data_IF_737588499260
#
_entry.id   IF_737588499260
#
_cell.length_a   1.000
_cell.length_b   1.000
_cell.length_c   1.000
_cell.angle_alpha   90.00
_cell.angle_beta   90.00
_cell.angle_gamma   90.00
#
_symmetry.space_group_name_H-M   'P 1'
#
loop_
_entity.id
_entity.type
_entity.pdbx_description
1 polymer ?
#
# COMPACT_ATOMS: atom_id res chain seq x y z
N UNK A 1 46.37 23.86 18.66
CA UNK A 1 45.59 23.17 18.38
C UNK A 1 44.97 22.64 18.14
N UNK A 2 45.02 22.65 18.56
CA UNK A 2 44.31 21.77 18.17
C UNK A 2 43.62 21.58 17.91
N UNK A 3 43.66 21.54 17.53
CA UNK A 3 42.59 21.03 17.99
C UNK A 3 41.97 20.26 17.33
N UNK A 4 41.84 20.14 17.28
CA UNK A 4 41.43 19.57 16.94
C UNK A 4 40.23 19.02 16.84
N UNK A 5 40.80 19.05 16.76
CA UNK A 5 40.47 18.25 17.04
C UNK A 5 39.50 17.45 16.72
N UNK A 6 39.51 17.73 16.62
CA UNK A 6 38.42 17.08 16.64
C UNK A 6 37.86 16.03 16.11
N UNK A 7 38.23 16.59 16.03
CA UNK A 7 37.54 16.21 16.05
C UNK A 7 36.61 15.77 15.23
N UNK A 8 36.76 16.07 15.41
CA UNK A 8 35.84 15.12 15.13
C UNK A 8 35.52 14.73 15.06
N UNK A 9 35.23 14.41 14.99
CA UNK A 9 34.78 13.85 15.02
C UNK A 9 34.33 13.64 14.66
N UNK A 10 34.30 13.65 14.35
CA UNK A 10 33.25 13.15 13.89
C UNK A 10 32.23 12.55 14.08
N UNK A 11 32.88 12.83 14.04
CA UNK A 11 31.94 11.87 13.52
C UNK A 11 31.40 11.24 13.27
N UNK A 12 31.44 11.76 13.37
CA UNK A 12 30.44 11.32 13.09
C UNK A 12 30.11 10.90 12.39
N UNK A 13 30.34 10.92 13.02
CA UNK A 13 29.12 10.33 12.35
C UNK A 13 28.58 9.46 12.70
N UNK A 14 28.62 9.78 12.34
CA UNK A 14 27.66 9.25 11.96
C UNK A 14 27.17 9.13 11.89
N UNK A 15 27.19 9.22 11.72
CA UNK A 15 26.29 8.10 11.67
C UNK A 15 26.11 8.22 10.92
N UNK A 16 25.73 8.23 10.98
CA UNK A 16 25.24 7.69 10.90
C UNK A 16 24.82 7.37 10.58
N UNK A 17 24.39 6.99 10.28
CA UNK A 17 23.66 7.00 10.06
C UNK A 17 23.31 5.83 9.60
N UNK A 18 22.92 6.15 10.09
CA UNK A 18 22.52 5.84 9.91
C UNK A 18 21.84 5.62 9.24
N UNK A 19 21.53 5.59 9.40
CA UNK A 19 20.74 5.21 8.98
C UNK A 19 20.51 4.75 8.90
N UNK A 20 20.82 5.02 8.96
CA UNK A 20 20.09 4.62 8.60
C UNK A 20 19.45 3.98 8.43
N UNK A 21 20.23 4.96 7.87
CA UNK A 21 19.34 3.94 7.80
C UNK A 21 18.39 2.93 8.34
N UNK A 22 18.68 2.57 9.42
CA UNK A 22 17.75 1.59 9.43
C UNK A 22 16.59 1.56 8.58
N UNK A 23 16.00 2.43 8.00
CA UNK A 23 15.05 2.42 7.14
C UNK A 23 14.58 1.80 5.76
N UNK A 24 16.15 1.67 5.26
CA UNK A 24 16.25 0.82 3.81
C UNK A 24 16.06 -0.91 4.96
N UNK A 25 16.64 -1.36 5.85
CA UNK A 25 16.51 -2.47 6.26
C UNK A 25 15.10 -2.78 5.86
N UNK A 26 14.38 -1.84 6.81
CA UNK A 26 12.56 -2.19 6.47
C UNK A 26 12.12 -2.22 5.59
N UNK A 27 12.76 -2.20 4.36
CA UNK A 27 12.50 -2.04 3.11
C UNK A 27 12.30 -3.65 2.01
N UNK A 28 13.71 -3.85 3.26
CA UNK A 28 13.51 -5.27 2.34
C UNK A 28 13.01 -6.69 3.10
N UNK A 29 12.23 -5.63 4.45
CA UNK A 29 11.47 -6.85 5.48
C UNK A 29 9.87 -7.01 4.95
N UNK A 30 9.90 -5.41 4.53
CA UNK A 30 7.98 -5.65 4.61
C UNK A 30 8.11 -4.64 3.07
N UNK A 31 7.01 -5.37 2.98
CA UNK A 31 6.47 -5.09 1.57
C UNK A 31 5.24 -3.84 1.84
N UNK A 32 4.37 -3.87 2.85
CA UNK A 32 3.27 -3.33 3.03
C UNK A 32 3.32 -3.36 4.85
N UNK A 33 3.43 -2.30 5.26
CA UNK A 33 3.22 -1.85 6.70
C UNK A 33 2.28 -2.67 7.06
N UNK A 34 2.47 -3.92 8.29
CA UNK A 34 1.13 -4.51 8.82
C UNK A 34 0.25 -3.07 9.67
N UNK A 35 0.88 -2.11 9.75
CA UNK A 35 -0.16 -1.29 10.47
C UNK A 35 -1.20 -0.59 9.08
N UNK A 36 -1.15 -0.89 7.97
CA UNK A 36 -1.48 -0.37 6.87
C UNK A 36 -2.49 -1.70 6.21
N UNK A 37 -2.91 -2.98 7.02
CA UNK A 37 -3.20 -4.14 6.60
C UNK A 37 -4.74 -4.18 7.36
N UNK A 38 -5.84 -4.33 7.21
CA UNK A 38 -6.65 -4.97 7.52
C UNK A 38 -8.02 -5.82 7.06
N UNK A 39 -8.35 -6.59 7.80
CA UNK A 39 -9.07 -7.95 7.49
C UNK A 39 -10.64 -8.16 7.68
N UNK A 40 -11.14 -8.16 6.44
CA UNK A 40 -12.67 -8.18 7.04
C UNK A 40 -13.45 -7.05 6.89
N UNK A 41 -13.55 -6.17 6.45
CA UNK A 41 -13.77 -5.20 6.10
C UNK A 41 -15.43 -5.31 5.57
N UNK A 42 -16.45 -4.47 6.07
CA UNK A 42 -17.51 -4.75 5.51
C UNK A 42 -17.93 -3.43 4.46
N UNK A 43 -18.06 -3.30 3.30
CA UNK A 43 -18.62 -2.71 2.11
C UNK A 43 -19.58 -3.12 1.72
N UNK A 44 -20.34 -1.46 1.55
CA UNK A 44 -21.80 -1.73 1.07
C UNK A 44 -21.36 -1.92 -0.46
N UNK A 45 -20.71 -1.73 -1.35
CA UNK A 45 -20.46 -0.94 -2.59
C UNK A 45 -19.16 -1.02 -2.78
N UNK A 46 -19.05 -1.12 -4.17
CA UNK A 46 -17.53 -0.86 -5.07
C UNK A 46 -16.78 0.94 -3.94
N UNK A 47 -17.49 1.69 -3.92
CA UNK A 47 -17.13 3.30 -3.95
C UNK A 47 -17.07 2.97 -2.29
N UNK A 48 -17.69 2.30 -1.49
CA UNK A 48 -17.26 2.24 -0.45
C UNK A 48 -15.97 1.65 0.32
N UNK A 49 -15.86 0.33 -0.52
CA UNK A 49 -14.71 -0.79 -0.55
C UNK A 49 -13.49 0.49 -1.17
N UNK A 50 -13.81 1.30 -1.72
CA UNK A 50 -12.20 2.38 -1.96
C UNK A 50 -12.46 3.12 -0.99
N UNK A 51 -13.20 4.07 -0.69
CA UNK A 51 -13.43 4.06 0.64
C UNK A 51 -12.48 3.79 2.10
N UNK A 52 -12.89 3.14 2.35
CA UNK A 52 -12.49 2.04 3.70
C UNK A 52 -10.98 1.33 3.28
N UNK A 53 -10.63 1.70 1.65
CA UNK A 53 -9.27 0.92 1.79
C UNK A 53 -8.00 2.51 1.91
N UNK A 54 -8.59 3.55 1.11
CA UNK A 54 -7.71 4.83 1.59
C UNK A 54 -7.76 5.21 2.61
N UNK A 55 -9.19 5.34 3.71
CA UNK A 55 -8.92 5.59 4.77
C UNK A 55 -7.97 4.92 5.41
N UNK A 56 -7.27 3.61 5.16
CA UNK A 56 -6.09 2.99 5.83
C UNK A 56 -5.04 3.95 5.55
N UNK A 57 -4.67 4.77 4.41
CA UNK A 57 -3.78 5.50 4.59
C UNK A 57 -3.87 6.71 5.03
N UNK A 58 -5.60 7.30 5.03
CA UNK A 58 -6.02 8.56 5.53
C UNK A 58 -5.42 8.67 7.29
N UNK A 59 -5.33 7.66 7.64
CA UNK A 59 -5.12 7.26 9.30
C UNK A 59 -3.42 7.03 9.24
N UNK A 60 -2.96 6.39 8.55
CA UNK A 60 -1.44 6.30 8.75
C UNK A 60 -0.70 8.13 8.34
N UNK A 61 -1.69 8.98 7.88
CA UNK A 61 -1.07 9.94 7.17
C UNK A 61 -0.62 10.69 5.96
N UNK A 62 -0.71 9.56 5.02
CA UNK A 62 -0.12 9.54 3.88
C UNK A 62 -0.29 9.92 2.79
N UNK A 63 -1.19 9.52 3.07
CA UNK A 63 -2.81 10.85 2.24
C UNK A 63 -3.79 11.68 2.59
N UNK A 64 -4.69 12.97 2.23
CA UNK A 64 -5.24 13.29 2.49
C UNK A 64 -6.78 12.40 1.54
N UNK A 65 -7.93 12.96 2.19
CA UNK A 65 -9.13 12.44 1.96
C UNK A 65 -9.35 12.50 0.11
N UNK A 66 -8.84 13.79 0.00
CA UNK A 66 -9.11 14.33 -1.24
C UNK A 66 -8.58 13.20 -1.97
N UNK A 67 -7.73 12.52 -2.17
CA UNK A 67 -6.59 11.14 -3.00
C UNK A 67 -7.92 10.13 -3.11
N UNK A 68 -8.42 9.85 -1.76
CA UNK A 68 -9.02 8.65 -1.66
C UNK A 68 -10.68 9.01 -2.67
N UNK A 69 -11.01 10.09 -2.71
CA UNK A 69 -12.11 10.43 -3.64
C UNK A 69 -12.19 10.57 -4.73
N UNK A 70 -10.70 11.24 -5.38
CA UNK A 70 -10.13 10.90 -6.58
C UNK A 70 -9.85 9.22 -7.27
N UNK A 71 -9.99 8.45 -6.26
CA UNK A 71 -9.75 7.25 -6.69
C UNK A 71 -11.10 6.73 -7.08
N UNK A 72 -11.86 7.03 -6.25
CA UNK A 72 -13.66 6.82 -6.64
C UNK A 72 -13.75 7.43 -7.77
N UNK A 73 -13.54 8.63 -7.98
CA UNK A 73 -13.55 9.30 -9.01
C UNK A 73 -13.38 8.74 -10.37
N UNK A 74 -12.00 8.44 -10.28
CA UNK A 74 -11.12 7.88 -11.20
C UNK A 74 -11.85 6.33 -11.94
N UNK A 75 -12.48 5.56 -11.40
CA UNK A 75 -13.22 4.83 -11.76
C UNK A 75 -14.33 5.09 -12.14
N UNK A 76 -15.48 6.10 -11.46
CA UNK A 76 -16.45 6.60 -12.04
C UNK A 76 -16.18 6.66 -13.63
N UNK A 77 -15.14 7.97 -13.73
CA UNK A 77 -14.79 8.01 -15.43
C UNK A 77 -14.40 7.17 -15.91
N UNK A 78 -13.48 6.40 -15.91
CA UNK A 78 -12.75 5.23 -16.99
C UNK A 78 -13.37 3.96 -16.77
N UNK A 79 -14.13 3.95 -15.57
CA UNK A 79 -14.70 2.24 -15.55
C UNK A 79 -14.15 1.34 -14.39
N UNK A 80 -14.69 0.34 -14.35
CA UNK A 80 -13.72 -0.31 -13.25
C UNK A 80 -11.95 -1.41 -13.52
N UNK A 81 -11.18 -0.45 -13.99
CA UNK A 81 -9.65 -0.46 -14.83
C UNK A 81 -8.86 -1.17 -13.36
N UNK A 82 -9.05 -1.19 -12.39
CA UNK A 82 -8.35 -0.98 -11.37
C UNK A 82 -8.58 -2.59 -10.77
N UNK A 83 -9.59 -3.31 -11.28
CA UNK A 83 -10.07 -4.96 -11.30
C UNK A 83 -8.98 -5.67 -12.24
N UNK A 84 -8.12 -5.85 -11.39
CA UNK A 84 -6.70 -6.21 -13.08
C UNK A 84 -6.92 -7.96 -12.71
N UNK A 85 -7.30 -8.57 -11.48
CA UNK A 85 -7.43 -10.34 -11.72
C UNK A 85 -9.05 -10.19 -11.28
N UNK A 86 -8.54 -11.89 -11.71
CA UNK A 86 -10.63 -11.99 -10.69
C UNK A 86 -10.39 -12.17 -8.84
N UNK A 87 -11.03 -11.07 -8.76
CA UNK A 87 -10.95 -11.00 -7.21
C UNK A 87 -10.27 -10.25 -6.75
N UNK A 88 -9.41 -9.50 -7.25
CA UNK A 88 -8.54 -8.57 -6.65
C UNK A 88 -8.23 -7.23 -7.82
N UNK A 89 -8.49 -6.25 -6.95
CA UNK A 89 -8.06 -4.91 -7.85
C UNK A 89 -7.08 -3.54 -7.02
N UNK A 90 -6.63 -3.39 -7.88
CA UNK A 90 -5.52 -2.01 -7.17
C UNK A 90 -5.99 -0.40 -7.61
N UNK A 91 -6.54 -0.29 -6.32
CA UNK A 91 -7.01 1.06 -5.76
C UNK A 91 -6.17 2.35 -6.10
N UNK A 92 -5.72 3.49 -6.88
CA UNK A 92 -4.92 4.10 -6.92
C UNK A 92 -5.61 5.01 -7.99
N UNK A 93 -4.92 6.28 -8.11
CA UNK A 93 -5.00 8.01 -8.73
C UNK A 93 -3.05 8.36 -8.85
N UNK A 94 -3.51 9.15 -10.00
CA UNK A 94 -2.58 10.02 -10.53
C UNK A 94 -2.20 10.55 -9.74
N UNK A 95 -0.93 11.09 -8.93
CA UNK A 95 -0.61 11.36 -7.83
C UNK A 95 -0.73 12.94 -7.94
N UNK A 96 -0.69 13.44 -6.91
CA UNK A 96 -1.33 14.82 -6.61
C UNK A 96 -0.65 15.60 -5.22
N UNK A 97 -1.23 16.74 -4.90
CA UNK A 97 -0.46 17.24 -3.51
C UNK A 97 -1.17 16.58 -3.02
N UNK A 98 -2.42 15.70 -3.02
CA UNK A 98 -3.14 14.97 -1.83
C UNK A 98 -1.81 13.47 -1.11
N UNK A 99 -0.84 13.57 -1.88
CA UNK A 99 -0.01 12.85 -1.57
C UNK A 99 1.00 12.70 -0.78
N UNK A 100 0.73 12.55 0.69
CA UNK A 100 2.08 13.62 1.30
C UNK A 100 3.36 12.12 0.81
N UNK A 101 3.09 10.95 1.03
CA UNK A 101 4.57 10.18 0.45
C UNK A 101 4.09 8.91 0.14
N UNK A 102 4.74 8.28 0.03
CA UNK A 102 4.25 6.89 -0.83
C UNK A 102 4.11 6.05 0.33
N UNK A 103 2.63 4.94 -0.27
CA UNK A 103 2.60 3.93 0.88
C UNK A 103 1.85 3.06 0.09
N UNK A 104 1.57 2.07 0.69
CA UNK A 104 0.66 1.01 0.24
C UNK A 104 -0.40 0.23 1.55
N UNK A 105 -1.66 -0.18 1.04
CA UNK A 105 -2.50 -0.43 2.28
C UNK A 105 -3.32 -1.59 1.77
N UNK A 106 -3.15 -3.05 2.36
CA UNK A 106 -4.00 -4.27 1.78
C UNK A 106 -5.39 -4.40 2.77
N UNK A 107 -6.33 -4.67 2.16
CA UNK A 107 -7.63 -4.88 3.14
C UNK A 107 -8.33 -6.51 2.33
N UNK A 108 -8.93 -6.46 3.06
CA UNK A 108 -9.53 -7.56 2.48
C UNK A 108 -11.24 -7.40 2.69
N UNK A 109 -12.33 -7.91 2.26
CA UNK A 109 -13.83 -7.37 2.49
C UNK A 109 -13.95 -8.89 2.84
N UNK A 110 -15.65 -8.56 3.54
CA UNK A 110 -15.54 -9.41 4.34
C UNK A 110 -16.56 -10.28 3.60
N UNK A 111 -17.54 -9.26 2.61
CA UNK A 111 -18.33 -10.04 1.39
C UNK A 111 -17.56 -9.43 0.49
N UNK A 112 -17.64 -10.08 -1.07
CA UNK A 112 -17.24 -9.52 -2.34
C UNK A 112 -18.32 -8.30 -2.70
N UNK A 113 -17.57 -7.72 -3.69
CA UNK A 113 -18.18 -6.40 -4.11
C UNK A 113 -18.20 -6.50 -5.28
N UNK A 114 -19.17 -6.68 -6.14
CA UNK A 114 -18.89 -6.01 -7.81
C UNK A 114 -18.39 -4.60 -7.68
N UNK A 115 -17.65 -4.69 -8.72
CA UNK A 115 -16.92 -3.26 -9.69
C UNK A 115 -18.00 -3.16 -11.15
N UNK A 116 -18.14 -3.67 -11.53
CA UNK A 116 -18.67 -3.87 -13.12
C UNK A 116 -17.55 -4.27 -13.71
N UNK A 117 -16.38 -5.58 -13.73
CA UNK A 117 -15.92 -5.96 -13.67
C UNK A 117 -15.80 -7.33 -14.06
N UNK A 118 -15.10 -7.72 -15.61
CA UNK A 118 -15.60 -9.51 -15.88
C UNK A 118 -15.22 -10.06 -14.67
N UNK A 119 -13.73 -9.86 -13.80
CA UNK A 119 -13.14 -10.42 -12.70
C UNK A 119 -13.83 -10.14 -11.59
N UNK A 120 -15.34 -9.66 -11.29
CA UNK A 120 -15.84 -9.81 -10.18
C UNK A 120 -16.30 -11.58 -9.30
N UNK A 121 -16.78 -11.09 -8.27
CA UNK A 121 -16.50 -10.25 -7.75
C UNK A 121 -15.23 -9.93 -6.83
N UNK A 122 -14.88 -8.76 -6.13
CA UNK A 122 -13.46 -8.32 -5.48
C UNK A 122 -13.59 -8.92 -3.86
N UNK A 123 -12.67 -9.10 -3.20
CA UNK A 123 -12.13 -9.53 -1.77
C UNK A 123 -10.79 -8.83 -1.03
N UNK A 124 -9.93 -8.95 -2.37
CA UNK A 124 -8.87 -8.32 -1.89
C UNK A 124 -8.45 -6.93 -2.95
N UNK A 125 -8.33 -6.03 -2.24
CA UNK A 125 -7.72 -4.66 -2.30
C UNK A 125 -6.38 -3.96 -1.98
N UNK A 126 -5.90 -3.68 -2.71
CA UNK A 126 -4.45 -2.56 -2.65
C UNK A 126 -4.99 -1.75 -2.65
N UNK A 127 -4.27 -0.56 -2.38
CA UNK A 127 -4.48 1.09 -2.10
C UNK A 127 -3.18 1.54 -2.27
N UNK A 128 -2.75 1.96 -3.43
CA UNK A 128 -1.37 2.51 -3.88
C UNK A 128 -0.95 3.67 -3.63
N UNK A 129 -0.43 4.52 -3.01
CA UNK A 129 -0.12 6.14 -2.68
C UNK A 129 1.42 6.59 -3.62
N UNK A 130 1.20 7.42 -4.43
CA UNK A 130 2.84 7.35 -4.76
C UNK A 130 2.34 9.39 -5.16
N UNK A 131 3.99 9.68 -5.00
CA UNK A 131 4.25 10.71 -5.10
C UNK A 131 4.32 11.03 -6.60
N UNK A 132 5.20 10.46 -7.31
CA UNK A 132 5.19 10.04 -8.58
C UNK A 132 5.34 9.17 -9.59
N UNK A 133 5.18 9.15 -10.56
CA UNK A 133 5.06 8.19 -11.44
C UNK A 133 6.04 7.09 -11.39
N UNK A 134 7.21 7.33 -11.54
CA UNK A 134 8.42 6.45 -11.28
C UNK A 134 8.21 5.60 -9.84
N UNK A 135 7.52 6.02 -8.81
CA UNK A 135 7.37 5.32 -7.89
C UNK A 135 6.49 4.81 -7.50
N UNK A 136 5.18 4.96 -8.43
CA UNK A 136 4.19 4.46 -8.60
C UNK A 136 4.46 3.02 -9.85
N UNK A 137 5.42 2.86 -10.52
CA UNK A 137 5.87 1.90 -11.71
C UNK A 137 6.39 0.92 -10.21
N UNK A 138 7.63 1.40 -9.51
CA UNK A 138 8.30 0.61 -8.89
C UNK A 138 7.26 -0.34 -7.82
N UNK A 139 6.26 0.57 -7.28
CA UNK A 139 5.19 -0.14 -6.42
C UNK A 139 4.91 -1.18 -6.95
N UNK A 140 4.23 -0.89 -7.89
CA UNK A 140 3.02 -1.80 -8.76
C UNK A 140 4.60 -3.06 -8.75
N UNK A 141 5.48 -2.66 -9.28
CA UNK A 141 6.00 -4.18 -10.01
C UNK A 141 6.82 -4.90 -8.58
N UNK A 142 7.19 -4.53 -7.35
CA UNK A 142 6.89 -5.23 -6.20
C UNK A 142 6.17 -5.68 -5.68
N UNK A 143 4.95 -5.20 -5.86
CA UNK A 143 3.65 -5.81 -5.06
C UNK A 143 3.10 -7.30 -6.60
N UNK A 144 3.70 -6.81 -7.75
CA UNK A 144 3.28 -7.66 -8.48
C UNK A 144 4.10 -9.12 -8.44
N UNK A 145 5.65 -8.69 -8.12
CA UNK A 145 6.36 -9.80 -8.01
C UNK A 145 5.64 -10.78 -7.08
N UNK A 146 5.27 -10.25 -5.39
CA UNK A 146 5.39 -10.59 -4.66
C UNK A 146 3.65 -11.47 -4.26
N UNK A 147 2.66 -10.58 -5.29
CA UNK A 147 1.40 -11.69 -5.56
C UNK A 147 1.60 -12.66 -6.76
N UNK A 148 2.90 -13.00 -7.51
CA UNK A 148 3.31 -13.68 -8.78
C UNK A 148 3.29 -15.01 -8.28
N UNK A 149 3.94 -15.28 -6.90
CA UNK A 149 3.89 -16.82 -6.01
C UNK A 149 2.48 -17.82 -5.88
N UNK A 150 2.91 -18.57 -6.17
CA UNK A 150 1.31 -20.05 -6.57
C UNK A 150 1.09 -19.50 -5.02
N UNK A 151 -0.84 -19.55 -5.24
CA UNK A 151 -1.54 -19.31 -3.45
C UNK A 151 -1.59 -18.40 -2.97
N UNK A 152 -0.26 -17.48 -2.81
CA UNK A 152 -0.89 -15.98 -2.13
C UNK A 152 -1.99 -15.33 -2.61
N UNK A 153 -2.25 -15.02 -3.61
CA UNK A 153 -3.68 -14.24 -3.68
C UNK A 153 -4.81 -14.55 -2.75
N UNK A 154 -4.70 -15.74 -2.91
CA UNK A 154 -5.62 -17.04 -2.52
C UNK A 154 -5.72 -16.79 -0.42
N UNK A 155 -4.19 -17.18 -0.45
CA UNK A 155 -3.75 -16.97 1.16
C UNK A 155 -4.03 -15.67 1.35
N UNK A 156 -3.77 -14.78 0.71
CA UNK A 156 -4.08 -13.10 1.85
C UNK A 156 -5.82 -13.00 1.41
N UNK A 157 -6.62 -13.53 0.88
CA UNK A 157 -8.08 -13.43 0.86
C UNK A 157 -8.76 -13.29 1.92
N UNK A 158 -8.10 -14.74 1.80
CA UNK A 158 -8.58 -15.87 2.90
C UNK A 158 -8.10 -15.24 4.68
N UNK A 159 -7.21 -14.80 4.69
CA UNK A 159 -6.59 -14.59 5.76
C UNK A 159 -7.33 -14.20 7.19
N UNK A 160 -7.64 -14.49 8.04
CA UNK A 160 -8.36 -14.80 9.06
C UNK A 160 -7.92 -13.71 10.11
N UNK A 161 -6.85 -13.08 9.95
CA UNK A 161 -6.07 -12.21 10.82
C UNK A 161 -4.94 -11.39 9.80
N UNK A 162 -4.61 -9.59 10.57
CA UNK A 162 -3.85 -9.06 9.98
C UNK A 162 -2.36 -10.06 10.21
N UNK A 163 -2.29 -10.76 11.54
CA UNK A 163 -1.26 -11.01 11.77
C UNK A 163 -0.50 -12.28 10.51
N UNK A 164 -1.71 -12.61 10.30
CA UNK A 164 -1.94 -14.12 9.07
C UNK A 164 -1.47 -13.18 8.08
N UNK A 165 -2.41 -11.94 7.96
CA UNK A 165 -2.07 -11.44 6.14
C UNK A 165 0.13 -11.30 6.40
N UNK A 166 -0.07 -10.50 7.03
CA UNK A 166 1.32 -9.73 7.59
C UNK A 166 2.31 -10.90 7.22
N UNK A 167 1.82 -12.45 7.53
CA UNK A 167 3.10 -13.64 7.50
C UNK A 167 3.26 -14.17 6.07
N UNK A 168 2.10 -13.90 5.55
CA UNK A 168 2.17 -14.43 4.07
C UNK A 168 2.90 -13.94 3.64
N UNK A 169 2.79 -12.25 3.30
CA UNK A 169 3.19 -10.74 3.08
C UNK A 169 4.61 -10.34 2.56
N UNK A 170 4.94 -10.76 3.81
CA UNK A 170 5.90 -9.97 4.62
C UNK A 170 7.25 -11.57 5.51
N UNK A 171 6.68 -12.47 4.65
CA UNK A 171 7.74 -13.57 5.79
C UNK A 171 9.19 -13.71 4.67
#
# INVERSE_FOLDING_TARGET
MLRDSNSKSMSGSGVSSADAGGTSCDAMGSIIAKENMRVGLKAKDWTDAIRLSGAVLEEAGSVEHAYTESMVKAVEDLGPYIVIMPGFAIAHAAPSAAVHKEDLALVTLAQPVSFGSPNDPVRLILCVACTDRESHVRALSAVAEALSSDGVMEKLTNAASVDEMDRILNS
#
